data_IF_072441673320
#
_entry.id   IF_072441673320
#
_cell.length_a   1.000
_cell.length_b   1.000
_cell.length_c   1.000
_cell.angle_alpha   90.00
_cell.angle_beta   90.00
_cell.angle_gamma   90.00
#
_symmetry.space_group_name_H-M   'P 1'
#
loop_
_entity.id
_entity.type
_entity.pdbx_description
1 polymer ?
#
# COMPACT_ATOMS: atom_id res chain seq x y z
N UNK A 1 -43.77 -11.16 -52.21
CA UNK A 1 -42.02 -11.09 -51.35
C UNK A 1 -41.86 -8.91 -51.41
N UNK A 2 -41.22 -8.51 -52.56
CA UNK A 2 -40.78 -7.18 -52.77
C UNK A 2 -41.47 -5.91 -52.22
N UNK A 3 -42.30 -6.00 -51.37
CA UNK A 3 -42.81 -4.58 -51.35
C UNK A 3 -42.42 -4.30 -49.39
N UNK A 4 -42.05 -5.50 -48.98
CA UNK A 4 -41.92 -5.82 -47.37
C UNK A 4 -39.87 -5.64 -47.51
N UNK A 5 -39.26 -6.15 -48.27
CA UNK A 5 -38.05 -5.82 -48.08
C UNK A 5 -37.53 -5.25 -48.37
N UNK A 6 -38.08 -3.82 -49.80
CA UNK A 6 -38.08 -2.38 -50.31
C UNK A 6 -38.34 -1.55 -48.65
N UNK A 7 -39.03 -1.67 -47.85
CA UNK A 7 -39.40 -1.23 -46.70
C UNK A 7 -38.63 -1.48 -45.52
N UNK A 8 -38.03 -2.38 -45.21
CA UNK A 8 -37.11 -2.85 -44.10
C UNK A 8 -35.70 -2.25 -44.75
N UNK A 9 -35.17 -2.10 -46.10
CA UNK A 9 -34.06 -1.73 -46.39
C UNK A 9 -34.24 -0.34 -46.16
N UNK A 10 -34.73 0.76 -46.61
CA UNK A 10 -35.17 2.21 -46.50
C UNK A 10 -35.05 2.63 -44.46
N UNK A 11 -35.92 1.40 -44.18
CA UNK A 11 -35.74 2.12 -42.64
C UNK A 11 -34.72 1.40 -42.35
N UNK A 12 -33.77 0.92 -42.19
CA UNK A 12 -32.83 -0.05 -41.52
C UNK A 12 -31.62 1.53 -42.45
N UNK A 13 -31.62 1.84 -43.68
CA UNK A 13 -30.66 2.62 -44.04
C UNK A 13 -31.10 3.98 -43.49
N UNK A 14 -32.20 4.86 -42.94
CA UNK A 14 -32.73 5.75 -42.01
C UNK A 14 -32.28 5.79 -40.80
N UNK A 15 -32.48 4.72 -39.95
CA UNK A 15 -31.69 4.58 -38.78
C UNK A 15 -30.87 4.72 -38.89
N UNK A 16 -29.94 3.80 -40.03
CA UNK A 16 -28.10 3.94 -40.16
C UNK A 16 -27.74 5.24 -40.20
N UNK A 17 -28.53 6.30 -41.21
CA UNK A 17 -28.03 7.53 -41.15
C UNK A 17 -28.38 8.26 -39.96
N UNK A 18 -29.70 8.25 -39.07
CA UNK A 18 -29.60 8.92 -38.09
C UNK A 18 -28.86 8.43 -36.78
N UNK A 19 -28.32 7.31 -37.13
CA UNK A 19 -27.50 6.98 -36.13
C UNK A 19 -25.89 7.86 -36.44
N UNK A 20 -25.67 7.82 -38.00
CA UNK A 20 -24.56 7.93 -37.86
C UNK A 20 -24.46 9.47 -38.02
N UNK A 21 -25.66 10.48 -37.92
CA UNK A 21 -25.58 11.71 -38.07
C UNK A 21 -25.87 12.52 -36.57
N UNK A 22 -26.36 11.68 -35.73
CA UNK A 22 -26.35 11.89 -33.83
C UNK A 22 -25.10 11.26 -33.45
N UNK A 23 -24.55 10.17 -33.69
CA UNK A 23 -22.66 9.80 -33.56
C UNK A 23 -21.88 10.93 -34.86
N UNK A 24 -22.25 11.77 -34.31
CA UNK A 24 -21.38 12.71 -34.69
C UNK A 24 -19.51 12.27 -34.55
N UNK A 25 -18.77 12.77 -35.15
CA UNK A 25 -17.04 11.39 -35.04
C UNK A 25 -16.91 13.07 -33.76
N UNK A 26 -17.27 14.22 -33.88
CA UNK A 26 -17.31 15.29 -32.76
C UNK A 26 -17.72 14.64 -31.74
N UNK A 27 -18.39 14.40 -31.27
CA UNK A 27 -19.04 13.95 -29.84
C UNK A 27 -18.31 12.62 -29.55
N UNK A 28 -18.19 11.63 -30.29
CA UNK A 28 -17.79 10.64 -29.86
C UNK A 28 -15.79 10.83 -29.24
N UNK A 29 -15.28 11.87 -30.36
CA UNK A 29 -14.00 12.80 -30.10
C UNK A 29 -13.92 13.34 -28.50
N UNK A 30 -15.16 13.92 -28.51
CA UNK A 30 -14.83 14.35 -26.96
C UNK A 30 -15.20 14.00 -25.47
N UNK A 31 -16.20 13.14 -26.16
CA UNK A 31 -16.66 12.11 -24.78
C UNK A 31 -15.43 11.23 -24.76
N UNK A 32 -14.52 10.87 -25.32
CA UNK A 32 -13.30 9.98 -25.66
C UNK A 32 -12.49 11.00 -24.72
N UNK A 33 -12.62 12.10 -25.06
CA UNK A 33 -11.19 13.66 -24.42
C UNK A 33 -12.15 13.45 -22.82
N UNK A 34 -13.30 13.16 -22.69
CA UNK A 34 -13.77 13.34 -20.54
C UNK A 34 -13.90 12.15 -20.54
N UNK A 35 -14.09 11.26 -21.49
CA UNK A 35 -13.61 9.84 -20.39
C UNK A 35 -12.36 9.24 -20.41
N UNK A 36 -11.48 9.42 -20.88
CA UNK A 36 -9.78 9.83 -21.48
C UNK A 36 -9.42 9.82 -19.48
N UNK A 37 -9.43 10.82 -18.82
CA UNK A 37 -9.10 10.98 -17.41
C UNK A 37 -9.18 9.61 -16.50
N UNK A 38 -10.72 9.87 -16.51
CA UNK A 38 -11.41 8.65 -15.37
C UNK A 38 -10.58 6.96 -15.85
N UNK A 39 -10.63 6.52 -17.39
CA UNK A 39 -10.15 5.55 -17.81
C UNK A 39 -8.68 5.49 -17.05
N UNK A 40 -7.86 6.72 -17.52
CA UNK A 40 -6.53 6.23 -17.27
C UNK A 40 -6.43 6.42 -15.44
N UNK A 41 -7.02 6.84 -14.69
CA UNK A 41 -6.78 6.84 -13.38
C UNK A 41 -7.62 5.32 -12.33
N UNK A 42 -8.44 4.98 -13.49
CA UNK A 42 -8.20 3.19 -13.11
C UNK A 42 -7.12 2.29 -14.11
N UNK A 43 -6.29 2.74 -14.90
CA UNK A 43 -5.71 2.30 -15.63
C UNK A 43 -4.53 2.23 -14.72
N UNK A 44 -3.56 3.24 -14.08
CA UNK A 44 -2.21 3.79 -13.34
C UNK A 44 -2.26 2.52 -12.78
N UNK A 45 -3.00 1.87 -11.52
CA UNK A 45 -2.65 0.58 -10.33
C UNK A 45 -2.52 -0.17 -11.24
N UNK A 46 -3.15 -0.32 -12.31
CA UNK A 46 -2.15 -1.98 -13.20
C UNK A 46 -1.07 -2.01 -13.39
N UNK A 47 -0.25 -0.48 -13.68
CA UNK A 47 0.96 -0.58 -13.82
C UNK A 47 1.94 -0.89 -12.47
N UNK A 48 1.53 -0.90 -11.18
CA UNK A 48 1.93 -1.34 -10.29
C UNK A 48 2.04 -3.22 -10.09
N UNK A 49 0.54 -3.33 -10.66
CA UNK A 49 0.45 -4.59 -10.63
C UNK A 49 1.86 -5.77 -11.91
N UNK A 50 1.92 -4.83 -12.83
CA UNK A 50 2.94 -5.44 -13.59
C UNK A 50 4.19 -5.14 -13.24
N UNK A 51 4.27 -3.99 -12.69
CA UNK A 51 6.09 -4.00 -11.77
C UNK A 51 6.08 -5.37 -11.18
N UNK A 52 5.04 -5.76 -10.12
CA UNK A 52 5.48 -6.97 -9.33
C UNK A 52 5.42 -8.19 -10.08
N UNK A 53 4.67 -8.40 -11.10
CA UNK A 53 5.42 -9.50 -11.90
C UNK A 53 6.62 -9.32 -12.33
N UNK A 54 6.50 -7.82 -13.29
CA UNK A 54 8.28 -7.80 -13.81
C UNK A 54 9.00 -8.18 -12.58
N UNK A 55 8.88 -7.56 -11.63
CA UNK A 55 10.17 -8.22 -10.13
C UNK A 55 9.68 -9.58 -10.13
N UNK A 56 8.61 -10.32 -10.17
CA UNK A 56 8.56 -12.25 -10.09
C UNK A 56 9.34 -12.81 -11.13
N UNK A 57 9.34 -11.45 -12.11
CA UNK A 57 10.11 -12.64 -13.86
C UNK A 57 11.53 -12.37 -13.44
N UNK A 58 12.10 -11.12 -12.60
CA UNK A 58 12.95 -11.15 -12.43
C UNK A 58 13.89 -12.00 -11.80
N UNK A 59 13.33 -12.33 -10.70
CA UNK A 59 13.53 -13.35 -9.83
C UNK A 59 13.56 -14.92 -10.17
N UNK A 60 12.54 -15.03 -11.02
CA UNK A 60 12.37 -16.29 -11.47
C UNK A 60 13.62 -16.59 -12.51
N UNK A 61 13.52 -15.47 -13.41
CA UNK A 61 15.08 -15.61 -14.32
C UNK A 61 16.33 -15.84 -13.63
N UNK A 62 16.84 -14.87 -12.78
CA UNK A 62 17.46 -15.07 -11.72
C UNK A 62 18.07 -16.58 -11.21
N UNK A 63 16.46 -17.24 -10.80
CA UNK A 63 16.74 -18.36 -9.98
C UNK A 63 16.88 -19.71 -11.09
N UNK A 64 16.48 -19.33 -12.36
CA UNK A 64 16.71 -20.54 -13.36
C UNK A 64 17.96 -20.39 -13.73
N UNK A 65 18.69 -19.20 -14.13
CA UNK A 65 20.34 -18.49 -14.52
C UNK A 65 20.93 -19.65 -13.63
N UNK A 66 20.71 -19.87 -12.00
CA UNK A 66 21.57 -20.20 -11.41
C UNK A 66 21.71 -21.54 -11.51
N UNK A 67 20.54 -22.45 -11.84
CA UNK A 67 20.16 -23.54 -12.34
C UNK A 67 21.20 -24.21 -13.77
N UNK A 68 21.39 -23.13 -14.20
CA UNK A 68 22.34 -23.97 -15.27
C UNK A 68 23.82 -23.53 -15.29
N UNK A 69 23.99 -22.00 -14.56
CA UNK A 69 25.39 -22.26 -14.34
C UNK A 69 26.25 -23.06 -12.85
N UNK A 70 26.44 -24.34 -13.45
CA UNK A 70 27.27 -25.40 -12.40
C UNK A 70 28.13 -25.14 -12.45
N UNK A 71 29.14 -25.10 -11.37
CA UNK A 71 30.74 -25.07 -10.72
C UNK A 71 31.82 -24.20 -10.45
N UNK A 72 31.97 -24.34 -8.98
CA UNK A 72 32.97 -23.11 -8.76
C UNK A 72 32.97 -22.07 -7.76
N UNK A 73 31.89 -21.21 -7.79
CA UNK A 73 32.07 -19.54 -7.42
C UNK A 73 30.34 -19.41 -7.63
N UNK A 74 30.00 -19.96 -6.77
CA UNK A 74 28.17 -19.26 -6.36
C UNK A 74 28.12 -18.17 -6.39
N UNK A 75 27.73 -17.63 -7.11
CA UNK A 75 26.99 -16.01 -6.72
C UNK A 75 25.76 -16.10 -6.20
N UNK A 76 25.39 -15.02 -5.02
CA UNK A 76 24.50 -15.00 -4.32
C UNK A 76 23.30 -14.49 -4.81
N UNK A 77 22.27 -15.50 -6.20
CA UNK A 77 21.48 -14.91 -7.39
C UNK A 77 20.51 -14.27 -6.80
N UNK A 78 20.10 -14.53 -5.31
CA UNK A 78 18.88 -13.76 -4.24
C UNK A 78 19.82 -12.22 -4.26
N UNK A 79 20.57 -12.11 -4.18
CA UNK A 79 20.72 -10.68 -3.73
C UNK A 79 21.17 -10.10 -5.07
N UNK A 80 21.78 -10.78 -6.51
CA UNK A 80 21.20 -9.75 -7.33
C UNK A 80 19.86 -9.75 -7.77
N UNK A 81 19.46 -10.66 -8.00
CA UNK A 81 17.67 -10.35 -8.03
C UNK A 81 16.95 -8.90 -6.85
N UNK A 82 18.15 -9.43 -5.81
CA UNK A 82 16.69 -7.95 -5.43
C UNK A 82 17.56 -6.39 -5.43
N UNK A 83 18.55 -7.23 -5.75
CA UNK A 83 19.68 -5.64 -6.26
C UNK A 83 18.94 -4.94 -7.69
N UNK A 84 18.51 -6.16 -8.92
CA UNK A 84 17.97 -5.44 -9.79
C UNK A 84 16.47 -5.19 -9.02
N UNK A 85 15.36 -5.74 -8.81
CA UNK A 85 14.02 -5.56 -8.32
C UNK A 85 14.36 -4.19 -7.35
N UNK A 86 15.32 -3.83 -6.66
CA UNK A 86 14.95 -2.55 -5.90
C UNK A 86 16.06 -1.08 -6.81
N UNK A 87 16.63 -1.82 -7.41
CA UNK A 87 16.70 -0.49 -8.40
C UNK A 87 15.65 -0.24 -9.44
N UNK A 88 15.00 -0.92 -9.96
CA UNK A 88 13.95 -0.86 -10.70
C UNK A 88 12.62 -0.40 -10.20
N UNK A 89 12.30 -0.42 -8.70
CA UNK A 89 11.52 -0.07 -7.18
C UNK A 89 11.98 1.70 -6.96
N UNK A 90 13.22 1.76 -6.88
CA UNK A 90 14.04 3.25 -6.58
C UNK A 90 13.84 4.15 -7.83
N UNK A 91 14.15 3.82 -9.06
CA UNK A 91 14.26 4.14 -10.44
C UNK A 91 12.59 4.79 -10.30
N UNK A 92 11.18 4.02 -10.89
CA UNK A 92 10.32 3.69 -10.57
C UNK A 92 9.79 5.24 -9.77
N UNK A 93 10.30 4.95 -8.18
CA UNK A 93 10.22 6.08 -7.16
C UNK A 93 10.33 7.28 -7.23
N UNK A 94 11.65 7.16 -8.11
CA UNK A 94 12.44 8.37 -8.21
C UNK A 94 11.57 9.55 -9.42
N UNK A 95 11.61 8.53 -10.36
CA UNK A 95 10.78 9.03 -11.83
C UNK A 95 9.58 9.52 -11.61
N UNK A 96 8.75 8.37 -10.99
CA UNK A 96 7.38 9.03 -11.10
C UNK A 96 7.17 9.82 -9.53
N UNK A 97 7.13 9.89 -9.00
CA UNK A 97 7.10 10.41 -7.51
C UNK A 97 8.07 11.77 -7.44
N UNK A 98 9.40 11.16 -7.95
CA UNK A 98 10.10 12.18 -6.99
C UNK A 98 10.46 11.47 -5.11
N UNK A 99 10.47 10.70 -5.01
CA UNK A 99 10.62 9.97 -3.86
C UNK A 99 11.69 10.22 -3.56
N UNK A 100 11.71 10.54 -1.85
CA UNK A 100 12.92 10.83 -0.80
C UNK A 100 12.85 10.27 0.47
N UNK A 101 13.46 10.26 1.33
CA UNK A 101 13.45 9.89 2.70
C UNK A 101 13.94 11.29 3.78
N UNK A 102 13.64 11.40 4.50
CA UNK A 102 13.85 12.16 5.60
C UNK A 102 13.79 12.14 7.00
N UNK A 103 14.51 12.28 7.77
CA UNK A 103 15.17 11.35 9.17
C UNK A 103 15.87 10.23 9.03
N UNK A 104 16.38 9.57 8.45
CA UNK A 104 17.45 8.48 7.53
C UNK A 104 18.58 8.20 8.88
N UNK A 105 18.78 9.02 9.30
CA UNK A 105 19.60 9.08 10.81
C UNK A 105 19.14 8.73 11.96
N UNK A 106 17.80 8.57 12.13
CA UNK A 106 17.32 8.16 13.19
C UNK A 106 17.10 6.42 12.92
N UNK A 107 17.62 5.54 11.75
CA UNK A 107 17.62 4.55 11.75
C UNK A 107 18.76 3.99 12.91
N UNK A 108 18.43 2.84 13.79
CA UNK A 108 19.47 2.61 14.75
C UNK A 108 20.34 1.71 13.93
N UNK A 109 21.42 1.65 14.33
CA UNK A 109 22.81 0.20 13.41
C UNK A 109 22.07 -1.27 13.96
N UNK A 110 21.53 -1.25 15.33
CA UNK A 110 21.05 -2.70 15.65
C UNK A 110 19.66 -3.10 14.61
N UNK A 111 19.04 -3.92 15.40
CA UNK A 111 17.88 -4.76 14.76
C UNK A 111 16.80 -3.61 15.57
N UNK A 112 15.89 -3.05 14.39
CA UNK A 112 14.49 -2.23 14.67
C UNK A 112 12.94 -2.65 14.06
N UNK A 113 12.38 -2.62 14.82
CA UNK A 113 10.68 -2.33 13.99
C UNK A 113 10.07 -1.31 13.33
N UNK A 114 10.12 -0.85 12.30
CA UNK A 114 9.37 0.05 11.29
C UNK A 114 7.93 -0.10 11.70
N UNK A 115 7.30 0.71 12.75
CA UNK A 115 5.79 0.76 12.30
C UNK A 115 5.23 1.97 11.07
N UNK A 116 4.75 1.82 10.63
CA UNK A 116 4.18 2.62 9.48
C UNK A 116 2.98 2.76 8.57
N UNK A 117 1.89 3.78 8.39
CA UNK A 117 0.77 3.92 7.99
C UNK A 117 0.44 3.68 6.19
N UNK A 118 -0.43 2.80 6.27
CA UNK A 118 -0.52 2.13 5.16
C UNK A 118 -1.46 2.76 4.22
N UNK A 119 -0.47 3.55 3.02
CA UNK A 119 -1.41 3.74 1.92
C UNK A 119 -2.65 2.74 1.46
N UNK A 120 -3.63 3.25 0.17
CA UNK A 120 -4.32 2.14 -0.33
C UNK A 120 -3.58 1.10 -1.34
N UNK A 121 -2.63 1.33 -1.59
CA UNK A 121 -1.10 0.93 -2.40
C UNK A 121 0.36 1.07 -1.16
N UNK A 122 0.97 -0.02 -0.70
CA UNK A 122 2.14 0.13 -0.18
C UNK A 122 3.26 0.80 -1.14
N UNK A 123 3.03 1.49 -1.48
CA UNK A 123 4.23 1.69 -2.47
C UNK A 123 5.58 2.36 -2.36
N UNK A 124 5.33 3.08 -1.26
CA UNK A 124 6.20 3.73 -0.52
C UNK A 124 7.28 2.56 0.47
N UNK A 125 6.71 1.73 0.86
CA UNK A 125 7.26 0.90 1.61
C UNK A 125 8.18 0.25 0.51
N UNK A 126 7.91 0.06 -0.70
CA UNK A 126 8.45 -0.83 -1.63
C UNK A 126 9.81 0.26 -2.28
N UNK A 127 9.80 1.62 -2.05
CA UNK A 127 10.92 2.48 -2.00
C UNK A 127 11.72 2.38 -1.07
N UNK A 128 11.09 2.65 -0.16
CA UNK A 128 11.65 2.41 1.09
C UNK A 128 12.91 1.41 1.47
N UNK A 129 12.30 0.22 1.12
CA UNK A 129 13.21 -1.24 1.31
C UNK A 129 14.01 -1.35 -0.20
N UNK A 130 14.14 -0.51 -1.34
CA UNK A 130 14.92 -0.47 -2.10
C UNK A 130 15.38 0.47 -1.88
N UNK A 131 15.36 1.75 -1.26
CA UNK A 131 16.68 2.60 -0.92
C UNK A 131 17.75 2.33 0.29
N UNK A 132 16.85 1.22 1.33
CA UNK A 132 17.76 0.67 2.75
C UNK A 132 18.60 -0.19 1.97
N UNK A 133 17.94 -0.96 1.17
CA UNK A 133 19.04 -2.04 0.02
C UNK A 133 20.10 -1.58 -0.50
N UNK A 134 19.44 -0.56 -1.55
CA UNK A 134 20.88 0.17 -2.05
C UNK A 134 21.81 1.14 -1.66
N UNK A 135 21.22 1.62 -0.64
CA UNK A 135 22.15 2.69 0.01
C UNK A 135 22.64 2.27 1.10
N UNK A 136 21.96 1.85 2.08
CA UNK A 136 22.36 1.21 3.14
C UNK A 136 22.91 -0.02 3.77
N UNK A 137 22.76 -0.99 2.31
CA UNK A 137 22.78 -2.40 2.36
C UNK A 137 22.42 -3.07 3.38
N UNK A 138 21.19 -2.44 3.94
CA UNK A 138 20.29 -3.58 5.21
C UNK A 138 18.87 -3.97 4.36
N UNK A 139 19.10 -5.22 4.54
CA UNK A 139 17.46 -5.95 4.35
C UNK A 139 16.60 -5.51 5.21
N UNK A 140 15.60 -4.91 4.75
CA UNK A 140 14.10 -4.64 6.05
C UNK A 140 12.89 -6.29 5.55
N UNK A 141 12.93 -6.79 6.63
CA UNK A 141 11.92 -7.77 6.37
C UNK A 141 10.78 -7.23 6.48
N UNK A 142 9.56 -7.45 5.75
CA UNK A 142 7.85 -7.24 5.45
C UNK A 142 6.94 -8.03 5.99
N UNK A 143 6.03 -7.61 7.06
CA UNK A 143 5.08 -8.49 7.41
C UNK A 143 3.62 -8.17 6.41
N UNK A 144 3.58 -9.28 5.76
CA UNK A 144 2.33 -9.14 4.58
C UNK A 144 1.23 -9.97 5.28
N UNK A 145 0.19 -9.97 4.66
CA UNK A 145 -1.40 -10.71 5.16
C UNK A 145 -1.22 -11.88 3.93
N UNK A 146 -2.06 -13.27 4.52
CA UNK A 146 -1.93 -14.52 3.77
C UNK A 146 -1.84 -14.70 2.56
N UNK A 147 -3.34 -13.94 2.17
CA UNK A 147 -3.58 -13.58 0.83
C UNK A 147 -2.34 -13.80 -0.15
N UNK A 148 -1.56 -12.82 0.09
CA UNK A 148 -0.23 -12.53 -0.61
C UNK A 148 0.18 -13.28 -1.12
N UNK A 149 0.68 -14.62 0.00
CA UNK A 149 1.26 -16.21 -0.60
C UNK A 149 0.39 -16.79 -1.18
N UNK A 150 -0.77 -16.80 -1.24
CA UNK A 150 -1.76 -17.47 -2.35
C UNK A 150 -1.81 -17.18 -3.85
N UNK A 151 -1.37 -15.69 -3.94
CA UNK A 151 -0.97 -15.53 -5.43
C UNK A 151 -0.53 -16.21 -6.33
N UNK A 152 -0.78 -16.82 -7.48
CA UNK A 152 0.26 -16.99 -8.58
C UNK A 152 1.51 -16.18 -8.93
N UNK A 153 2.56 -17.20 -9.00
CA UNK A 153 3.85 -16.37 -9.37
C UNK A 153 4.65 -15.61 -7.78
N UNK A 154 3.85 -15.21 -7.07
CA UNK A 154 4.46 -13.89 -6.46
C UNK A 154 5.37 -15.11 -5.04
N UNK A 155 5.10 -16.32 -4.99
CA UNK A 155 5.83 -16.90 -3.67
C UNK A 155 7.37 -16.74 -3.93
N UNK A 156 8.41 -16.75 -4.82
CA UNK A 156 9.52 -16.58 -5.36
C UNK A 156 9.86 -14.99 -5.01
N UNK A 157 8.66 -14.02 -5.25
CA UNK A 157 9.27 -12.78 -5.17
C UNK A 157 9.12 -12.46 -3.12
N UNK A 158 8.12 -12.80 -2.90
CA UNK A 158 7.92 -12.60 -1.73
C UNK A 158 9.27 -13.26 -0.43
N UNK A 159 9.61 -14.44 -1.17
CA UNK A 159 10.69 -15.14 -0.52
C UNK A 159 11.74 -14.20 -0.60
N UNK A 160 12.32 -13.98 -2.21
CA UNK A 160 12.93 -12.95 -2.26
C UNK A 160 13.57 -11.79 -1.45
N UNK A 161 12.12 -11.18 -1.53
CA UNK A 161 11.94 -9.46 -0.69
C UNK A 161 11.92 -9.98 1.01
N UNK A 162 12.44 -11.22 1.45
CA UNK A 162 12.00 -10.85 3.37
C UNK A 162 10.75 -10.79 3.53
N UNK A 163 9.34 -11.41 2.63
CA UNK A 163 8.33 -10.71 3.33
C UNK A 163 7.88 -12.16 4.04
N UNK A 164 7.51 -12.01 4.74
CA UNK A 164 7.05 -12.85 6.51
C UNK A 164 6.05 -13.01 6.31
N UNK A 165 4.79 -13.88 7.30
CA UNK A 165 3.78 -13.92 7.67
C UNK A 165 3.60 -13.31 9.01
N UNK A 166 2.48 -12.60 9.21
CA UNK A 166 3.30 -11.28 10.51
C UNK A 166 2.08 -12.30 12.20
N UNK A 167 3.23 -13.28 12.55
CA UNK A 167 2.78 -13.57 14.09
C UNK A 167 3.79 -12.98 14.67
N UNK A 168 3.57 -13.30 15.94
CA UNK A 168 4.35 -12.22 17.00
C UNK A 168 5.65 -13.29 16.81
N UNK A 169 5.70 -14.59 16.86
CA UNK A 169 6.59 -15.68 17.40
C UNK A 169 7.45 -15.51 15.95
N UNK A 170 7.16 -15.47 14.74
CA UNK A 170 8.18 -15.21 13.58
C UNK A 170 8.22 -13.94 13.33
N UNK A 171 7.74 -12.82 13.57
CA UNK A 171 8.31 -11.22 13.81
C UNK A 171 9.49 -11.34 15.01
N UNK A 172 9.49 -11.24 16.11
CA UNK A 172 10.15 -11.22 17.23
C UNK A 172 11.52 -12.97 17.03
N UNK A 173 11.59 -13.54 16.16
CA UNK A 173 12.11 -14.43 15.94
C UNK A 173 13.45 -13.39 14.74
N UNK A 174 12.91 -12.88 14.03
CA UNK A 174 13.64 -12.19 12.86
C UNK A 174 14.42 -11.20 13.33
N UNK A 175 13.79 -10.15 14.33
CA UNK A 175 14.53 -9.16 15.13
C UNK A 175 15.39 -9.76 15.83
N UNK A 176 14.99 -10.81 16.77
CA UNK A 176 16.07 -11.27 17.57
C UNK A 176 17.73 -12.26 16.62
N UNK A 177 17.42 -12.39 15.28
CA UNK A 177 18.43 -12.69 14.66
C UNK A 177 19.38 -11.10 13.70
N UNK A 178 18.96 -10.03 14.41
CA UNK A 178 19.50 -8.96 14.30
C UNK A 178 19.10 -8.02 12.98
N UNK A 179 18.03 -8.84 12.26
CA UNK A 179 17.30 -8.50 11.28
C UNK A 179 16.35 -7.12 11.42
N UNK A 180 15.98 -5.79 10.82
CA UNK A 180 15.33 -5.13 11.05
C UNK A 180 13.72 -5.58 10.34
N UNK A 181 12.61 -5.16 10.90
CA UNK A 181 11.45 -5.41 10.58
C UNK A 181 10.50 -4.24 9.98
N UNK A 182 9.25 -4.29 8.95
CA UNK A 182 8.35 -3.20 9.03
C UNK A 182 6.89 -3.87 9.49
N UNK A 183 6.75 -3.78 9.79
CA UNK A 183 5.04 -3.93 10.31
C UNK A 183 3.87 -2.56 10.21
N UNK A 184 2.53 -2.75 9.52
CA UNK A 184 1.44 -1.31 9.59
C UNK A 184 0.27 -2.06 10.09
N UNK A 185 0.19 -1.60 11.46
CA UNK A 185 -0.86 -2.29 12.84
C UNK A 185 -2.01 -2.35 11.77
N UNK A 186 -2.46 -1.19 10.85
CA UNK A 186 -3.71 -1.37 10.15
C UNK A 186 -4.10 -1.75 9.02
N UNK A 187 -2.89 -2.30 8.42
CA UNK A 187 -2.63 -3.50 7.54
C UNK A 187 -3.97 -3.27 6.44
N UNK A 188 -4.29 -4.39 5.68
CA UNK A 188 -5.70 -4.20 4.67
C UNK A 188 -6.80 -3.46 5.10
N UNK A 189 -7.01 -3.66 6.61
CA UNK A 189 -8.02 -2.80 6.64
C UNK A 189 -7.74 -0.99 6.38
N UNK A 190 -6.84 -0.46 6.96
CA UNK A 190 -6.44 0.85 6.85
C UNK A 190 -6.28 1.15 5.06
N UNK A 191 -5.47 0.15 4.37
CA UNK A 191 -5.21 0.49 3.11
C UNK A 191 -6.82 1.14 2.55
N UNK A 192 -7.60 0.18 2.65
CA UNK A 192 -9.01 -0.23 1.83
C UNK A 192 -9.68 1.03 2.53
N UNK A 193 -9.89 1.30 3.82
CA UNK A 193 -11.28 2.07 4.79
C UNK A 193 -10.26 3.45 5.04
N UNK A 194 -8.79 3.65 5.34
CA UNK A 194 -8.48 4.73 4.93
C UNK A 194 -9.24 5.87 4.47
N UNK A 195 -8.97 7.03 5.10
CA UNK A 195 -9.48 8.21 4.10
C UNK A 195 -8.18 9.53 4.05
N UNK A 196 -8.86 10.58 3.31
CA UNK A 196 -7.63 12.08 2.82
C UNK A 196 -7.71 12.71 4.36
N UNK A 197 -8.23 12.11 5.69
CA UNK A 197 -7.69 12.89 7.22
C UNK A 197 -6.96 12.19 7.69
N UNK A 198 -6.39 10.83 6.83
CA UNK A 198 -5.09 9.95 7.16
C UNK A 198 -5.06 9.41 8.79
N UNK A 199 -6.42 9.10 9.38
CA UNK A 199 -6.65 8.81 10.33
C UNK A 199 -6.04 7.68 11.10
N UNK A 200 -5.46 6.84 11.49
CA UNK A 200 -5.02 5.73 11.94
C UNK A 200 -6.23 4.81 12.25
N UNK A 201 -6.24 3.48 11.64
CA UNK A 201 -7.23 2.96 11.87
C UNK A 201 -6.79 0.94 12.29
N UNK A 202 -6.05 1.23 13.34
CA UNK A 202 -5.15 0.29 13.79
C UNK A 202 -6.42 -0.69 14.75
N UNK A 203 -7.14 -0.26 15.31
CA UNK A 203 -8.26 -0.80 16.35
C UNK A 203 -7.51 -1.11 17.70
N UNK A 204 -7.74 -2.33 18.17
CA UNK A 204 -6.81 -2.64 19.22
C UNK A 204 -5.74 -3.65 18.92
N UNK A 205 -5.39 -3.68 17.51
CA UNK A 205 -4.22 -4.79 17.62
C UNK A 205 -2.37 -3.82 17.92
N UNK A 206 -2.07 -4.83 18.97
CA UNK A 206 -1.39 -4.37 19.96
C UNK A 206 -0.38 -5.56 19.60
N UNK A 207 -0.24 -6.22 18.57
CA UNK A 207 0.63 -7.14 18.13
C UNK A 207 2.17 -6.86 17.92
N UNK A 208 2.32 -5.49 16.98
CA UNK A 208 3.59 -5.22 16.81
C UNK A 208 4.11 -5.07 18.34
N UNK A 209 3.49 -4.45 19.00
CA UNK A 209 4.20 -3.59 20.54
C UNK A 209 4.69 -5.05 21.23
N UNK A 210 3.78 -5.86 21.27
CA UNK A 210 4.09 -7.44 21.86
C UNK A 210 5.40 -7.80 21.09
N UNK A 211 5.46 -7.90 19.74
CA UNK A 211 7.19 -8.01 19.02
C UNK A 211 8.17 -7.21 19.39
N UNK A 212 8.00 -6.04 19.40
CA UNK A 212 8.84 -4.85 20.06
C UNK A 212 9.61 -5.53 21.32
N UNK A 213 8.76 -5.67 22.34
CA UNK A 213 8.82 -6.25 24.16
C UNK A 213 9.75 -7.56 23.52
N UNK A 214 8.82 -8.43 23.12
CA UNK A 214 9.73 -9.85 22.81
C UNK A 214 10.91 -9.99 22.48
N UNK A 215 11.30 -8.79 21.77
CA UNK A 215 12.52 -9.12 20.87
C UNK A 215 13.46 -8.03 21.53
N UNK A 216 13.16 -7.36 22.59
CA UNK A 216 13.77 -5.67 22.82
C UNK A 216 14.25 -4.97 22.03
N UNK A 217 13.57 -4.27 21.44
CA UNK A 217 13.96 -3.88 20.10
C UNK A 217 13.77 -2.18 20.48
N UNK A 218 13.87 -1.36 19.43
CA UNK A 218 13.36 0.15 19.69
C UNK A 218 12.45 -0.32 18.02
N UNK A 219 11.48 1.00 18.44
CA UNK A 219 10.83 1.17 17.15
C UNK A 219 10.69 2.65 16.66
N UNK A 220 10.90 2.40 15.36
CA UNK A 220 11.11 3.72 14.41
C UNK A 220 9.99 3.76 13.68
N UNK A 221 8.60 5.01 13.81
CA UNK A 221 7.96 5.58 13.29
C UNK A 221 8.05 6.34 11.99
N UNK A 222 7.03 5.31 11.00
CA UNK A 222 7.58 5.80 9.86
C UNK A 222 6.26 6.58 9.03
N UNK A 223 6.16 7.65 8.19
CA UNK A 223 4.89 7.79 7.87
C UNK A 223 5.48 8.52 5.98
N UNK A 224 4.78 8.81 5.23
CA UNK A 224 4.99 9.08 4.25
C UNK A 224 3.84 9.81 3.64
N UNK A 225 4.38 11.16 3.18
CA UNK A 225 3.42 12.24 2.79
C UNK A 225 2.70 11.62 1.29
N UNK A 226 1.49 12.68 1.23
CA UNK A 226 0.69 12.15 0.15
C UNK A 226 0.38 10.94 -0.21
N UNK A 227 1.03 9.71 0.06
CA UNK A 227 0.91 8.13 -0.04
C UNK A 227 -1.10 8.26 -0.28
N UNK A 228 -1.70 9.27 0.26
CA UNK A 228 -3.21 8.70 -0.20
C UNK A 228 -3.76 9.83 -1.65
N UNK A 229 -2.81 10.21 -1.37
CA UNK A 229 -2.99 11.16 -2.88
C UNK A 229 -2.27 10.80 -3.94
N UNK A 230 -1.10 9.37 -3.64
CA UNK A 230 -0.96 8.77 -5.26
C UNK A 230 -2.02 7.56 -5.27
N UNK A 231 -2.61 7.13 -4.35
CA UNK A 231 -3.48 5.89 -4.87
C UNK A 231 -4.85 6.05 -3.42
N UNK A 232 -5.88 5.91 -4.19
CA UNK A 232 -7.00 6.20 -3.07
C UNK A 232 -8.05 4.70 -3.15
N UNK A 233 -8.99 4.24 -2.48
CA UNK A 233 -9.92 3.52 -2.75
C UNK A 233 -11.55 3.95 -3.23
N UNK A 234 -12.02 3.46 -3.61
CA UNK A 234 -13.05 3.93 -4.10
C UNK A 234 -13.86 4.14 -2.98
N UNK A 235 -14.73 5.29 -1.99
CA UNK A 235 -15.59 5.41 -1.00
C UNK A 235 -16.69 5.24 -1.26
N UNK A 236 -17.60 5.20 -2.67
CA UNK A 236 -18.55 4.69 -2.77
C UNK A 236 -19.29 3.70 -2.57
N UNK A 237 -20.24 2.86 -1.94
CA UNK A 237 -20.94 1.70 -1.26
C UNK A 237 -20.06 1.57 -0.53
N UNK A 238 -18.75 2.09 0.37
CA UNK A 238 -18.00 1.44 1.64
C UNK A 238 -18.91 0.15 2.18
N UNK A 239 -20.19 0.33 2.73
CA UNK A 239 -20.54 -0.81 3.21
C UNK A 239 -20.97 -1.62 2.94
N UNK A 240 -20.67 -2.34 1.17
CA UNK A 240 -20.90 -2.73 0.57
C UNK A 240 -19.20 -3.66 0.24
N UNK A 241 -18.58 -2.65 0.60
CA UNK A 241 -16.99 -3.63 0.72
C UNK A 241 -16.99 -3.68 1.68
N UNK A 242 -17.21 -3.22 2.66
CA UNK A 242 -17.18 -4.12 4.14
C UNK A 242 -17.83 -5.35 4.15
N UNK A 243 -19.16 -5.59 3.90
CA UNK A 243 -18.91 -6.52 3.67
C UNK A 243 -18.39 -8.08 3.04
N UNK A 244 -17.95 -7.39 2.23
CA UNK A 244 -17.45 -8.49 1.12
C UNK A 244 -15.95 -8.44 1.69
N UNK A 245 -15.04 -7.82 2.51
CA UNK A 245 -14.05 -7.76 2.83
C UNK A 245 -14.09 -8.46 4.13
N UNK A 246 -15.58 -8.82 5.00
CA UNK A 246 -15.75 -9.59 6.12
C UNK A 246 -15.98 -10.92 5.67
N UNK A 247 -16.22 -11.09 4.48
CA UNK A 247 -16.73 -12.50 4.10
C UNK A 247 -15.43 -13.12 3.74
N UNK A 248 -14.75 -12.54 2.90
CA UNK A 248 -13.27 -12.82 1.84
C UNK A 248 -11.87 -12.59 2.71
N UNK A 249 -11.86 -11.83 3.27
CA UNK A 249 -10.75 -11.04 4.11
C UNK A 249 -9.72 -10.25 3.02
N UNK A 250 -10.11 -10.45 1.59
CA UNK A 250 -9.59 -9.93 0.62
C UNK A 250 -9.37 -8.08 0.53
N UNK A 251 -8.37 -7.51 -0.01
CA UNK A 251 -8.77 -6.25 -0.96
C UNK A 251 -9.01 -6.17 -1.93
N UNK A 252 -10.48 -6.58 -1.75
CA UNK A 252 -11.65 -6.27 -3.09
C UNK A 252 -11.56 -4.63 -3.79
N UNK A 253 -11.59 -3.91 -2.57
CA UNK A 253 -12.02 -2.39 -2.72
C UNK A 253 -11.47 -1.69 -4.21
N UNK A 254 -12.22 -1.66 -5.38
CA UNK A 254 -11.37 -0.84 -6.08
C UNK A 254 -10.29 0.30 -5.69
N UNK A 255 -9.65 -0.03 -5.84
CA UNK A 255 -8.10 1.28 -6.11
C UNK A 255 -8.00 1.98 -7.65
N UNK A 256 -7.85 3.03 -7.58
CA UNK A 256 -8.32 4.54 -8.23
C UNK A 256 -6.64 5.35 -8.11
N UNK A 257 -6.12 5.89 -8.95
CA UNK A 257 -4.99 7.23 -9.12
C UNK A 257 -3.24 6.86 -9.64
N UNK A 258 -2.34 6.20 -9.26
CA UNK A 258 -1.42 6.43 -9.87
C UNK A 258 -0.84 7.66 -10.12
N UNK A 259 -1.25 8.80 -9.01
CA UNK A 259 -0.75 10.16 -9.21
C UNK A 259 0.63 10.47 -9.43
N UNK A 260 1.47 11.16 -10.48
CA UNK A 260 2.31 11.58 -10.13
C UNK A 260 2.98 12.68 -8.41
N UNK A 261 2.43 12.63 -7.95
CA UNK A 261 2.72 13.29 -6.63
C UNK A 261 3.70 12.96 -6.23
N UNK A 262 4.48 14.20 -5.68
CA UNK A 262 5.71 13.92 -4.94
C UNK A 262 5.46 12.89 -3.17
N UNK A 263 6.40 11.83 -3.00
CA UNK A 263 6.03 11.37 -1.85
C UNK A 263 7.37 11.17 -1.38
N UNK A 264 7.76 11.67 0.42
CA UNK A 264 8.65 11.92 1.41
C UNK A 264 8.08 10.98 2.32
N UNK A 265 8.99 9.88 2.42
CA UNK A 265 9.53 9.69 3.99
C UNK A 265 9.93 10.09 4.99
N UNK A 266 9.11 9.85 6.08
CA UNK A 266 9.72 10.65 7.20
C UNK A 266 9.63 9.83 8.17
N UNK A 267 10.84 9.36 8.67
CA UNK A 267 11.29 8.72 9.92
C UNK A 267 11.76 9.81 11.12
N UNK A 268 10.75 9.28 12.20
CA UNK A 268 10.60 9.58 13.36
C UNK A 268 11.93 9.01 14.51
N UNK A 269 11.99 9.87 15.49
CA UNK A 269 13.12 9.61 16.42
C UNK A 269 12.42 8.01 16.54
N UNK A 270 13.26 7.29 17.16
CA UNK A 270 12.94 5.93 17.74
C UNK A 270 12.84 6.10 19.00
N UNK A 271 11.63 5.25 19.35
CA UNK A 271 11.04 4.85 20.79
C UNK A 271 12.02 3.89 21.21
N UNK A 272 12.73 4.05 22.41
CA UNK A 272 13.47 2.96 22.72
C UNK A 272 12.94 1.80 23.50
N UNK A 273 13.40 0.49 23.43
CA UNK A 273 12.46 -0.25 24.26
C UNK A 273 12.49 0.11 26.29
N UNK A 274 11.42 -0.17 26.08
CA UNK A 274 11.19 0.14 27.92
C UNK A 274 10.04 -1.23 28.67
N UNK A 275 10.94 -1.62 29.55
CA UNK A 275 9.94 -2.67 29.76
C UNK A 275 9.04 -2.33 30.69
N UNK A 276 8.44 -1.04 31.08
CA UNK A 276 7.66 -0.69 32.25
C UNK A 276 6.18 -0.45 31.48
N UNK A 277 6.65 -0.21 30.15
CA UNK A 277 5.11 0.14 29.43
C UNK A 277 4.78 -1.22 28.91
N UNK A 278 3.21 -1.34 29.24
CA UNK A 278 2.26 -2.13 28.63
C UNK A 278 2.21 -1.94 26.93
N UNK A 279 2.11 -3.38 26.52
CA UNK A 279 1.91 -3.49 24.99
C UNK A 279 0.81 -2.16 24.28
N UNK A 280 -0.33 -2.18 25.38
CA UNK A 280 -1.07 -1.32 24.92
C UNK A 280 -0.74 0.79 24.74
N UNK A 281 -0.02 0.62 26.51
CA UNK A 281 0.57 2.02 26.33
C UNK A 281 1.46 2.48 25.09
N UNK A 282 2.30 1.15 24.78
CA UNK A 282 3.83 1.42 23.67
C UNK A 282 2.59 1.57 22.52
N UNK A 283 1.51 1.08 22.18
CA UNK A 283 0.79 1.24 20.82
C UNK A 283 0.50 2.49 20.44
N UNK A 284 -0.16 3.06 21.87
CA UNK A 284 -0.38 4.89 21.84
C UNK A 284 0.98 5.60 21.58
N UNK A 285 1.79 4.82 22.63
CA UNK A 285 2.97 5.99 22.18
C UNK A 285 3.44 6.22 20.89
N UNK A 286 3.48 5.08 20.25
CA UNK A 286 3.84 4.71 18.74
C UNK A 286 2.68 5.13 17.84
N UNK A 287 0.91 5.10 18.52
CA UNK A 287 0.12 6.08 17.58
C UNK A 287 0.36 7.42 17.51
N UNK A 288 0.79 8.07 18.75
CA UNK A 288 0.90 9.12 18.86
C UNK A 288 2.41 10.28 18.10
N UNK A 289 3.18 9.02 18.10
CA UNK A 289 4.58 9.60 17.26
C UNK A 289 4.10 9.61 15.87
N UNK A 290 3.24 8.52 15.64
CA UNK A 290 2.83 8.56 13.62
C UNK A 290 1.88 9.56 13.71
N UNK A 291 0.85 10.09 14.56
CA UNK A 291 -0.22 11.26 14.13
C UNK A 291 0.75 12.87 14.07
N UNK A 292 1.87 12.85 15.18
CA UNK A 292 2.96 13.96 15.00
C UNK A 292 3.54 14.10 13.70
N UNK A 293 4.19 12.82 12.95
CA UNK A 293 4.32 12.69 11.72
C UNK A 293 3.63 13.42 10.64
N UNK A 294 2.45 12.75 10.61
CA UNK A 294 1.01 13.15 9.76
C UNK A 294 1.17 14.90 10.02
N UNK A 295 0.72 15.25 11.33
CA UNK A 295 0.45 16.70 11.48
C UNK A 295 1.42 17.72 11.02
N UNK A 296 2.20 17.09 11.09
CA UNK A 296 3.46 18.02 10.92
C UNK A 296 3.95 18.17 9.31
N UNK A 297 3.88 17.10 8.73
CA UNK A 297 4.40 16.58 7.33
C UNK A 297 2.72 16.61 6.08
N UNK A 298 1.81 16.30 6.49
CA UNK A 298 0.87 15.93 5.53
C UNK A 298 0.05 17.26 5.72
N UNK A 299 -0.81 17.54 4.69
CA UNK A 299 -1.83 18.73 4.56
C UNK A 299 -3.11 17.99 5.09
N UNK A 300 -4.11 18.85 6.00
CA UNK A 300 -4.97 17.38 6.04
C UNK A 300 -6.05 18.69 5.92
N UNK A 301 -7.45 18.32 4.94
CA UNK A 301 -7.69 16.97 4.99
C UNK A 301 -6.64 16.79 3.32
N UNK A 302 -6.25 15.88 2.49
CA UNK A 302 -5.25 15.65 2.14
C UNK A 302 -6.11 15.94 0.44
N UNK A 303 -5.49 16.19 -0.40
CA UNK A 303 -6.07 16.79 -1.46
C UNK A 303 -5.18 16.70 -2.93
N UNK A 304 -5.63 15.94 -3.79
CA UNK A 304 -4.70 14.90 -4.81
C UNK A 304 -4.22 16.38 -6.06
N UNK A 305 -4.89 17.68 -6.32
CA UNK A 305 -4.28 18.64 -7.00
C UNK A 305 -3.56 18.90 -6.12
N UNK A 306 -3.54 19.44 -4.96
CA UNK A 306 -2.47 20.24 -4.09
C UNK A 306 -1.18 19.03 -4.18
N UNK A 307 -1.49 18.20 -4.04
CA UNK A 307 -0.59 17.11 -3.96
C UNK A 307 -0.12 17.12 -5.27
N UNK A 308 0.03 17.36 -6.45
CA UNK A 308 0.30 17.27 -7.66
C UNK A 308 0.86 18.79 -8.20
N UNK A 309 0.40 19.68 -7.38
CA UNK A 309 0.89 21.48 -7.57
C UNK A 309 2.38 20.98 -6.69
N UNK A 310 2.12 20.58 -5.77
CA UNK A 310 3.04 20.41 -4.68
C UNK A 310 4.67 19.45 -5.37
N UNK A 311 4.44 18.96 -6.28
CA UNK A 311 5.53 18.55 -7.06
C UNK A 311 6.58 19.86 -7.98
N UNK A 312 5.96 20.26 -8.70
CA UNK A 312 6.14 22.04 -9.31
C UNK A 312 6.74 23.04 -8.30
N UNK A 313 6.05 23.26 -7.48
CA UNK A 313 6.12 24.19 -6.25
C UNK A 313 6.08 24.09 -5.03
N UNK A 314 7.02 24.10 -4.16
CA UNK A 314 6.76 24.30 -2.53
C UNK A 314 5.84 25.26 -2.45
N UNK A 315 4.74 24.38 -1.65
CA UNK A 315 3.52 25.50 -1.20
C UNK A 315 4.03 25.36 0.01
N UNK A 316 3.80 26.71 0.57
CA UNK A 316 3.89 26.70 2.17
C UNK A 316 2.96 26.11 3.22
N UNK A 317 3.07 25.35 3.63
CA UNK A 317 2.13 24.76 4.66
C UNK A 317 1.50 25.93 5.57
N UNK A 318 0.16 26.12 5.42
CA UNK A 318 -0.39 27.32 6.54
C UNK A 318 -0.77 25.93 7.50
N UNK A 319 -0.22 25.78 8.86
CA UNK A 319 -0.79 25.49 9.97
C UNK A 319 -2.39 26.32 10.72
N UNK A 320 -3.37 25.26 9.85
CA UNK A 320 -4.62 25.42 10.27
C UNK A 320 -4.70 23.94 11.97
N UNK A 321 -4.93 24.96 12.66
CA UNK A 321 -5.72 24.04 14.23
C UNK A 321 -6.83 23.53 13.50
N UNK A 322 -6.91 22.99 12.71
CA UNK A 322 -8.69 22.40 12.04
C UNK A 322 -9.10 21.61 14.03
N UNK A 323 -10.06 22.15 14.51
CA UNK A 323 -11.06 21.24 15.28
C UNK A 323 -11.66 20.36 14.38
N UNK A 324 -11.03 19.06 14.49
CA UNK A 324 -12.33 17.92 13.79
C UNK A 324 -13.47 17.89 14.13
N UNK A 325 -14.85 18.17 13.48
CA UNK A 325 -15.50 17.98 13.89
C UNK A 325 -15.69 16.71 14.43
N UNK A 326 -15.95 16.22 15.94
CA UNK A 326 -16.52 14.82 16.63
C UNK A 326 -17.82 14.70 16.47
N UNK A 327 -17.85 13.97 14.99
CA UNK A 327 -19.39 13.37 14.51
C UNK A 327 -19.62 12.48 15.59
N UNK A 328 -20.26 12.76 16.20
CA UNK A 328 -21.14 11.71 17.43
C UNK A 328 -21.90 10.73 16.41
N UNK A 329 -21.36 9.62 15.66
CA UNK A 329 -21.98 8.70 14.78
C UNK A 329 -22.25 7.43 15.89
N UNK A 330 -23.48 7.57 16.51
CA UNK A 330 -23.94 6.94 16.98
C UNK A 330 -23.43 5.25 16.99
N UNK A 331 -22.69 4.88 17.26
CA UNK A 331 -22.44 3.08 16.99
C UNK A 331 -23.84 2.64 17.23
N UNK A 332 -24.23 2.33 16.29
CA UNK A 332 -25.37 1.33 16.51
C UNK A 332 -25.06 0.07 16.87
N UNK A 333 -24.54 -0.41 17.92
CA UNK A 333 -24.67 -1.70 18.88
C UNK A 333 -25.07 -2.85 18.04
N UNK A 334 -24.80 -3.42 17.12
CA UNK A 334 -25.23 -4.82 16.51
C UNK A 334 -23.95 -5.90 17.35
N UNK A 335 -24.46 -6.11 18.01
CA UNK A 335 -24.61 -7.33 19.16
C UNK A 335 -23.95 -8.73 18.23
N UNK A 336 -22.93 -8.82 17.61
CA UNK A 336 -22.43 -10.10 16.87
C UNK A 336 -22.46 -10.89 18.18
N UNK A 337 -23.55 -11.81 18.46
CA UNK A 337 -23.57 -12.96 19.36
C UNK A 337 -22.13 -14.44 19.04
N UNK A 338 -21.31 -13.93 20.12
CA UNK A 338 -20.13 -14.87 20.29
C UNK A 338 -20.73 -16.44 20.06
N UNK A 339 -20.27 -16.93 18.96
CA UNK A 339 -20.19 -18.25 19.04
C UNK A 339 -19.36 -19.04 19.63
N UNK A 340 -20.01 -20.47 19.93
CA UNK A 340 -18.74 -21.32 21.28
C UNK A 340 -17.48 -21.73 20.57
N UNK A 341 -16.13 -21.36 21.69
CA UNK A 341 -15.28 -22.49 21.65
C UNK A 341 -15.32 -23.54 21.43
N UNK A 342 -15.14 -23.96 20.69
CA UNK A 342 -14.81 -25.72 20.33
C UNK A 342 -13.36 -26.16 21.42
N UNK A 343 -13.74 -26.99 22.53
CA UNK A 343 -12.67 -27.13 23.22
C UNK A 343 -12.21 -28.72 22.73
N UNK A 344 -10.51 -28.60 21.76
CA UNK A 344 -9.88 -29.69 21.67
C UNK A 344 -10.07 -30.31 23.01
N UNK A 345 -10.62 -31.63 22.51
CA UNK A 345 -10.24 -32.52 23.34
C UNK A 345 -8.68 -33.88 23.22
N UNK A 346 -8.17 -33.53 23.86
CA UNK A 346 -6.84 -34.37 23.90
C UNK A 346 -7.01 -35.88 24.05
N UNK A 347 -7.00 -36.60 22.85
CA UNK A 347 -6.70 -38.17 23.69
C UNK A 347 -5.65 -38.91 22.15
#
# INVERSE_FOLDING_TARGET
>A
MGFVSYFMDNYTASIYDIIVEYVDTEYSLWLTWFLMPVIVTFLLPAVIIVLIYISAIIFHLYRLYRMKVVDGVQPDWKQAARLAVCALWDAHGWLWHGYDIKGIENIPDGPFLVIYYHGALPIDMYYFIARMLLFKRRHIHTVADRFMFKIPGWATLLEGLCVIPGTVQTCASVLRSGNPLAISPGGVYEAQFGDHYYRLNWRNRIGFAKVAQEAKVPIVPMFTQNVREAFRTVGWLRGVWLRIYAAFRMPLAPVYGGFPVKLITHLGKPIPYDPELTPEQLQKKVATAIEELVEEHQRIPGSILQALMERIHEIPKKRKHIEVPVTNGKCQNGTLKDSPSEKAKVS
#
